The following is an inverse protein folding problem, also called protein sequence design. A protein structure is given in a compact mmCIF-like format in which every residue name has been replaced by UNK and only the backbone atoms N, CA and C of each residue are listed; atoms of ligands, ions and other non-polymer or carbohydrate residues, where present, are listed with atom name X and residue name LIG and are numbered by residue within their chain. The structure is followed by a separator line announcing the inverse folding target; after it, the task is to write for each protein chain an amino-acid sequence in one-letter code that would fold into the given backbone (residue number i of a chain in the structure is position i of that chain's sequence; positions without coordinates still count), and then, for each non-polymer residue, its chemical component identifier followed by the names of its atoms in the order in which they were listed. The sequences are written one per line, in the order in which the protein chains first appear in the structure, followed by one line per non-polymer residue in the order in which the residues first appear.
data_IF_625898610279
#
_entry.id   IF_625898610279
#
_cell.length_a   1.000
_cell.length_b   1.000
_cell.length_c   1.000
_cell.angle_alpha   90.00
_cell.angle_beta   90.00
_cell.angle_gamma   90.00
#
_symmetry.space_group_name_H-M   'P 1'
#
loop_
_entity.id
_entity.type
_entity.pdbx_description
1 polymer ?
#
# COMPACT_ATOMS: atom_id res chain seq x y z
N UNK A 1 3.84 -5.94 30.26
CA UNK A 1 4.42 -3.83 29.68
C UNK A 1 5.19 -3.49 29.63
N UNK A 2 5.97 -3.51 31.25
CA UNK A 2 7.25 -2.91 30.78
C UNK A 2 8.47 -3.71 30.13
N UNK A 3 8.37 -4.97 30.06
CA UNK A 3 9.06 -5.35 28.99
C UNK A 3 9.18 -4.87 27.52
N UNK A 4 8.38 -4.71 27.26
CA UNK A 4 7.58 -3.76 25.87
C UNK A 4 8.14 -2.38 25.56
N UNK A 5 7.90 -1.76 26.70
CA UNK A 5 8.27 -0.42 27.18
C UNK A 5 9.84 -0.03 26.87
N UNK A 6 10.51 -1.31 27.48
CA UNK A 6 11.83 -1.19 27.74
C UNK A 6 12.30 -1.49 26.20
N UNK A 7 12.15 -2.69 25.41
CA UNK A 7 12.33 -2.74 24.43
C UNK A 7 12.23 -1.64 23.15
N UNK A 8 10.93 -0.81 23.01
CA UNK A 8 10.81 0.46 22.37
C UNK A 8 11.98 1.23 22.67
N UNK A 9 12.10 2.10 23.90
CA UNK A 9 13.16 2.80 24.42
C UNK A 9 14.20 2.52 23.77
N UNK A 10 15.17 1.44 24.06
CA UNK A 10 16.07 0.13 24.04
C UNK A 10 16.06 0.72 21.93
N UNK A 11 15.30 0.36 21.58
CA UNK A 11 15.14 0.47 19.65
C UNK A 11 15.80 1.93 19.45
N UNK A 12 14.56 2.64 19.99
CA UNK A 12 14.41 4.05 19.85
C UNK A 12 16.40 4.59 20.37
N UNK A 13 16.74 4.22 21.07
CA UNK A 13 18.27 4.95 21.70
C UNK A 13 19.13 4.18 20.81
N UNK A 14 19.50 2.78 19.58
CA UNK A 14 20.17 2.41 19.34
C UNK A 14 19.98 3.12 17.59
N UNK A 15 18.76 3.35 17.16
CA UNK A 15 18.00 3.71 16.33
C UNK A 15 18.87 5.18 16.09
N UNK A 16 19.08 6.25 17.24
CA UNK A 16 19.53 7.65 17.25
C UNK A 16 21.51 7.15 17.37
N UNK A 17 21.74 6.32 17.89
CA UNK A 17 23.19 5.87 18.04
C UNK A 17 23.74 5.44 16.94
N UNK A 18 23.38 4.73 16.22
CA UNK A 18 23.61 3.97 14.71
C UNK A 18 23.33 5.19 13.51
N UNK A 19 22.26 6.44 13.92
CA UNK A 19 22.27 6.83 13.06
C UNK A 19 21.50 6.37 11.74
N UNK A 20 20.28 5.20 12.11
CA UNK A 20 19.76 4.20 10.85
C UNK A 20 17.98 3.95 11.03
N UNK A 21 17.01 4.10 10.34
CA UNK A 21 15.70 4.20 10.74
C UNK A 21 15.89 2.41 11.10
N UNK A 22 15.03 2.60 11.86
CA UNK A 22 14.80 0.51 12.96
C UNK A 22 13.13 0.51 12.98
N UNK A 23 12.77 -0.36 11.47
CA UNK A 23 11.47 -0.89 11.51
C UNK A 23 11.20 -1.97 12.03
N UNK A 24 10.09 -1.52 13.25
CA UNK A 24 9.57 -2.73 14.11
C UNK A 24 8.31 -3.43 13.42
N UNK A 25 8.45 -4.71 13.59
CA UNK A 25 6.45 -4.82 13.25
C UNK A 25 6.14 -5.30 15.12
N UNK A 26 4.66 -5.21 15.06
CA UNK A 26 3.86 -5.21 16.29
C UNK A 26 2.79 -5.87 15.90
N UNK A 27 2.44 -7.02 16.40
CA UNK A 27 0.70 -7.19 16.15
C UNK A 27 -0.46 -6.60 17.07
N UNK A 28 -1.29 -6.43 16.55
CA UNK A 28 -2.51 -5.36 16.99
C UNK A 28 -3.11 -6.32 18.19
N UNK A 29 -3.79 -5.97 18.82
CA UNK A 29 -4.80 -7.00 19.43
C UNK A 29 -6.06 -7.10 18.77
N UNK A 30 -6.35 -8.32 19.33
CA UNK A 30 -7.72 -8.83 18.43
C UNK A 30 -9.21 -8.09 18.20
N UNK A 31 -9.49 -7.22 19.63
CA UNK A 31 -10.49 -6.45 19.90
C UNK A 31 -10.86 -5.32 18.36
N UNK A 32 -9.79 -5.05 17.61
CA UNK A 32 -10.04 -4.79 16.13
C UNK A 32 -10.95 -5.21 15.13
N UNK A 33 -10.53 -6.97 15.96
CA UNK A 33 -11.69 -7.91 15.21
C UNK A 33 -13.21 -8.07 15.50
N UNK A 34 -13.74 -7.39 16.72
CA UNK A 34 -14.66 -7.08 17.32
C UNK A 34 -15.79 -5.64 16.83
N UNK A 35 -14.75 -4.94 16.36
CA UNK A 35 -15.71 -4.00 15.96
C UNK A 35 -16.54 -4.16 14.31
N UNK A 36 -17.89 -3.19 14.20
CA UNK A 36 -18.42 -3.81 13.42
C UNK A 36 -18.40 -2.03 11.87
N UNK A 37 -18.17 -2.86 10.55
CA UNK A 37 -17.93 -2.03 9.30
C UNK A 37 -16.74 -1.57 8.92
N UNK A 38 -16.54 -1.02 7.90
CA UNK A 38 -15.32 -0.77 7.53
C UNK A 38 -14.01 0.27 8.29
N UNK A 39 -14.60 1.14 8.71
CA UNK A 39 -13.86 2.30 9.83
C UNK A 39 -13.90 1.30 11.29
N UNK A 40 -14.63 0.38 11.37
CA UNK A 40 -14.79 -0.38 12.86
C UNK A 40 -13.49 -1.22 12.86
N UNK A 41 -13.14 -2.07 11.65
CA UNK A 41 -12.14 -3.04 10.92
C UNK A 41 -10.88 -2.16 11.12
N UNK A 42 -10.78 -1.08 10.84
CA UNK A 42 -9.68 -0.20 10.52
C UNK A 42 -8.89 0.12 11.64
N UNK A 43 -7.27 -0.42 11.51
CA UNK A 43 -6.55 -0.13 12.86
C UNK A 43 -6.44 1.34 13.32
N UNK A 44 -6.24 1.51 14.79
CA UNK A 44 -6.11 2.78 15.04
C UNK A 44 -4.70 2.30 16.42
N UNK A 45 -4.52 3.72 16.87
CA UNK A 45 -3.52 3.91 17.84
C UNK A 45 -3.65 2.77 19.30
N UNK A 46 -5.25 3.24 19.77
CA UNK A 46 -6.14 2.34 20.70
C UNK A 46 -5.77 0.90 20.81
N UNK A 47 -5.42 0.49 19.38
CA UNK A 47 -5.63 -1.57 19.18
C UNK A 47 -3.41 -1.57 19.57
N UNK A 48 -3.24 -0.45 19.83
CA UNK A 48 -1.65 -0.78 20.55
C UNK A 48 -1.73 -0.36 22.26
N UNK A 49 -3.11 -0.17 22.44
CA UNK A 49 -3.21 0.11 24.10
C UNK A 49 -2.01 -0.84 24.83
N UNK A 50 -2.15 -2.18 24.46
CA UNK A 50 -1.33 -2.94 25.38
C UNK A 50 0.28 -2.65 25.42
N UNK A 51 0.73 -1.98 24.83
CA UNK A 51 1.79 -1.74 24.33
C UNK A 51 2.31 -0.12 23.87
N UNK A 52 1.58 1.06 25.17
CA UNK A 52 1.24 2.32 24.75
C UNK A 52 2.61 3.11 24.72
N UNK A 53 3.89 2.30 25.40
CA UNK A 53 5.07 2.89 24.75
C UNK A 53 5.93 2.90 23.39
N UNK A 54 5.41 2.03 22.94
CA UNK A 54 5.55 2.35 21.69
C UNK A 54 4.77 3.39 20.59
N UNK A 55 3.76 4.01 20.88
CA UNK A 55 2.92 5.15 20.86
C UNK A 55 3.85 6.08 21.36
N UNK A 56 4.14 6.27 22.25
CA UNK A 56 5.24 7.35 22.80
C UNK A 56 6.39 7.25 22.21
N UNK A 57 6.97 6.58 22.41
CA UNK A 57 8.97 6.11 21.43
C UNK A 57 9.35 6.40 20.11
N UNK A 58 7.94 5.67 19.46
CA UNK A 58 8.23 6.11 17.76
C UNK A 58 8.23 6.89 17.07
N UNK A 59 8.44 7.35 16.38
CA UNK A 59 8.35 8.41 15.26
C UNK A 59 7.59 8.70 14.27
N UNK A 60 7.21 7.42 14.03
CA UNK A 60 6.35 7.13 13.26
C UNK A 60 5.16 6.00 13.26
N UNK A 61 4.40 5.69 13.14
CA UNK A 61 3.18 4.27 13.72
C UNK A 61 2.22 4.36 12.47
N UNK A 62 2.84 3.60 11.42
CA UNK A 62 1.89 2.79 9.96
C UNK A 62 1.18 1.74 10.81
N UNK A 63 -0.33 1.48 9.57
CA UNK A 63 -1.25 0.19 9.91
C UNK A 63 -1.47 -0.20 8.96
N UNK A 64 -1.37 -1.50 8.30
CA UNK A 64 -2.04 -2.24 7.19
C UNK A 64 -3.36 -2.76 7.04
N UNK A 65 -4.18 -2.05 6.85
CA UNK A 65 -5.68 -2.07 6.57
C UNK A 65 -5.79 -3.28 5.14
N UNK A 66 -6.44 -4.75 5.21
CA UNK A 66 -7.40 -4.67 3.79
C UNK A 66 -8.96 -4.91 3.91
N UNK A 67 -9.64 -4.59 3.42
CA UNK A 67 -10.76 -4.40 3.83
C UNK A 67 -11.11 -6.37 2.79
N UNK A 68 -10.34 -6.82 2.08
CA UNK A 68 -10.79 -7.73 1.95
C UNK A 68 -10.51 -9.27 2.63
N UNK A 69 -9.41 -8.70 3.78
CA UNK A 69 -9.13 -9.74 4.51
C UNK A 69 -10.80 -10.62 5.66
N UNK A 70 -11.35 -8.92 5.85
CA UNK A 70 -12.47 -9.01 6.54
C UNK A 70 -13.79 -9.51 6.02
N UNK A 71 -13.55 -9.56 4.58
CA UNK A 71 -14.74 -9.91 3.60
C UNK A 71 -15.72 -9.09 3.03
N UNK A 72 -14.86 -7.65 3.46
CA UNK A 72 -15.37 -6.18 2.83
C UNK A 72 -14.70 -6.27 1.99
N UNK A 73 -15.47 -5.95 0.74
CA UNK A 73 -16.01 -5.94 -1.07
C UNK A 73 -16.03 -4.29 -1.96
N UNK A 74 -16.66 -4.02 -1.09
CA UNK A 74 -16.90 -2.72 -1.40
C UNK A 74 -17.01 -1.67 -0.25
N UNK A 75 -16.85 -0.41 -0.79
CA UNK A 75 -16.78 0.83 0.30
C UNK A 75 -18.48 1.59 0.70
N UNK A 76 -18.91 2.40 1.67
CA UNK A 76 -20.01 2.88 1.45
C UNK A 76 -20.44 3.69 0.07
N UNK A 77 -19.63 3.67 -0.91
CA UNK A 77 -19.90 4.36 -2.26
C UNK A 77 -20.11 3.54 -3.04
N UNK A 78 -19.83 2.61 -2.93
CA UNK A 78 -20.06 1.20 -3.76
C UNK A 78 -19.08 1.14 -4.73
N UNK A 79 -18.15 1.10 -4.20
CA UNK A 79 -16.36 1.10 -5.42
C UNK A 79 -15.85 -0.29 -4.61
N UNK A 80 -15.25 -0.96 -5.82
CA UNK A 80 -14.46 -2.32 -5.35
C UNK A 80 -13.27 -1.97 -4.64
N UNK A 81 -13.52 -2.87 -3.33
CA UNK A 81 -12.29 -3.09 -2.31
C UNK A 81 -11.62 -4.31 -3.10
N UNK A 82 -11.80 -5.48 -3.92
CA UNK A 82 -10.84 -6.61 -3.74
C UNK A 82 -9.40 -6.24 -4.10
N UNK A 83 -8.67 -6.73 -3.63
CA UNK A 83 -7.21 -6.60 -3.65
C UNK A 83 -6.71 -5.04 -3.53
N UNK A 84 -7.72 -4.35 -2.36
CA UNK A 84 -7.19 -3.01 -2.28
C UNK A 84 -6.52 -3.20 -0.60
N UNK A 85 -5.47 -2.34 -0.59
CA UNK A 85 -4.49 -2.71 1.16
C UNK A 85 -4.34 -0.85 1.00
N UNK A 86 -4.23 -0.58 2.26
CA UNK A 86 -4.30 0.43 2.89
C UNK A 86 -2.82 0.75 3.74
N UNK A 87 -2.29 1.73 3.55
CA UNK A 87 -1.23 1.78 4.60
C UNK A 87 -1.88 3.14 5.36
N UNK A 88 -1.67 3.11 6.67
CA UNK A 88 -2.29 4.40 7.55
C UNK A 88 -1.28 4.46 8.56
N UNK A 89 -0.89 6.16 7.92
CA UNK A 89 0.15 6.46 8.65
C UNK A 89 -0.57 7.56 9.91
N UNK A 90 -0.70 6.69 11.11
CA UNK A 90 -1.72 7.14 12.23
C UNK A 90 -1.09 7.99 12.83
N UNK A 91 0.56 7.71 13.31
CA UNK A 91 1.01 8.61 13.84
C UNK A 91 2.67 9.26 13.07
N UNK A 92 2.76 10.48 12.91
CA UNK A 92 4.36 11.30 12.56
C UNK A 92 4.95 12.68 13.21
N UNK A 93 5.96 12.24 13.84
CA UNK A 93 6.29 12.78 14.70
C UNK A 93 6.84 14.71 13.88
N UNK A 94 7.55 14.34 12.62
CA UNK A 94 7.94 15.13 11.96
C UNK A 94 7.18 16.02 10.53
N UNK A 95 5.99 15.43 10.43
CA UNK A 95 4.99 15.64 9.40
C UNK A 95 4.08 14.97 9.21
N UNK A 96 2.81 15.00 8.16
CA UNK A 96 1.67 14.76 8.12
C UNK A 96 1.26 13.03 8.19
N UNK A 97 0.21 13.03 9.16
CA UNK A 97 -0.44 11.88 9.00
C UNK A 97 -1.44 11.62 7.82
N UNK A 98 -2.00 10.53 7.18
CA UNK A 98 -2.78 10.44 5.98
C UNK A 98 -2.30 8.67 5.67
N UNK A 99 -3.09 8.34 4.66
CA UNK A 99 -3.57 7.20 4.14
C UNK A 99 -3.60 7.29 2.67
N UNK A 100 -2.79 6.03 2.43
CA UNK A 100 -1.80 5.61 1.42
C UNK A 100 -2.28 4.58 0.59
N UNK A 101 -2.99 4.60 0.00
CA UNK A 101 -3.95 3.29 -0.92
C UNK A 101 -3.10 2.70 -2.16
N UNK A 102 -3.27 0.86 -1.94
CA UNK A 102 -2.06 0.70 -2.53
C UNK A 102 -3.17 -0.85 -3.46
N UNK A 103 -2.84 -1.34 -3.84
CA UNK A 103 -3.00 -3.02 -4.15
C UNK A 103 -2.12 -3.90 -3.75
N UNK A 104 -2.95 -4.84 -3.20
CA UNK A 104 -2.14 -6.05 -2.92
C UNK A 104 -2.51 -7.05 -3.38
N UNK A 105 -1.90 -8.09 -4.01
CA UNK A 105 -1.76 -8.98 -4.95
C UNK A 105 -1.11 -10.68 -3.82
N UNK A 106 -2.53 -10.89 -3.50
CA UNK A 106 -2.23 -12.15 -2.75
C UNK A 106 -1.36 -13.01 -2.63
N UNK A 107 -1.40 -13.96 -4.13
CA UNK A 107 -1.08 -14.36 -4.50
C UNK A 107 0.79 -14.50 -4.74
N UNK A 108 1.37 -13.26 -4.32
CA UNK A 108 2.86 -12.70 -4.60
C UNK A 108 2.66 -12.25 -2.70
N UNK A 109 1.94 -12.06 -1.47
CA UNK A 109 2.01 -11.26 -1.04
C UNK A 109 2.74 -9.60 -1.30
N UNK A 110 2.54 -9.73 -2.42
CA UNK A 110 2.69 -8.38 -2.54
C UNK A 110 2.35 -6.74 -2.67
N UNK A 111 2.68 -6.05 -1.82
CA UNK A 111 2.28 -4.38 -2.01
C UNK A 111 2.84 -3.69 -3.45
N UNK A 112 2.00 -3.18 -4.34
CA UNK A 112 2.35 -2.59 -5.76
C UNK A 112 1.19 -0.92 -5.51
N UNK A 113 1.51 0.00 -6.28
CA UNK A 113 0.88 1.40 -6.80
C UNK A 113 -0.41 0.87 -7.60
N UNK A 114 -0.97 1.87 -7.04
CA UNK A 114 -2.28 1.70 -7.99
C UNK A 114 -2.07 1.77 -9.47
N UNK A 115 -1.36 2.65 -9.59
CA UNK A 115 -0.71 3.00 -10.86
C UNK A 115 0.36 1.85 -11.82
N UNK A 116 0.79 1.19 -11.06
CA UNK A 116 1.71 -0.12 -11.80
C UNK A 116 0.65 -0.81 -12.79
N UNK A 117 -0.76 -0.72 -12.02
CA UNK A 117 -1.46 -1.77 -12.75
C UNK A 117 -2.10 -1.17 -13.87
N UNK A 118 -1.98 0.31 -14.07
CA UNK A 118 -2.76 1.21 -15.35
C UNK A 118 -1.46 0.36 -16.59
N UNK A 119 -1.61 -0.64 -17.06
CA UNK A 119 -1.28 -0.37 -18.33
C UNK A 119 -2.20 0.05 -19.10
N UNK A 120 -1.53 1.38 -19.74
CA UNK A 120 -2.23 1.79 -20.87
C UNK A 120 -2.63 0.84 -21.82
N UNK A 121 -3.77 0.44 -22.37
CA UNK A 121 -3.15 0.07 -23.80
C UNK A 121 -3.01 1.12 -24.88
N UNK A 122 -2.06 0.88 -25.32
CA UNK A 122 -1.31 1.32 -26.50
C UNK A 122 -2.91 1.47 -26.99
N UNK A 123 -2.87 2.79 -27.74
CA UNK A 123 -4.18 3.13 -28.42
C UNK A 123 -4.03 2.93 -29.92
N UNK A 124 -4.27 1.72 -30.11
CA UNK A 124 -4.72 1.31 -31.13
C UNK A 124 -3.54 1.12 -32.77
N UNK A 125 -2.80 -0.41 -32.83
CA UNK A 125 -1.89 -0.96 -33.87
C UNK A 125 -2.71 -0.59 -34.88
N UNK A 126 -3.30 0.47 -35.24
CA UNK A 126 -4.09 0.83 -36.33
C UNK A 126 -4.31 2.35 -37.40
N UNK A 127 -2.67 2.79 -37.36
CA UNK A 127 -2.21 3.56 -38.69
C UNK A 127 -0.79 3.19 -38.47
N UNK A 128 0.14 1.98 -39.46
CA UNK A 128 1.00 2.42 -40.21
C UNK A 128 1.15 2.94 -41.34
N UNK A 129 1.66 4.61 -40.85
CA UNK A 129 1.74 5.01 -42.03
C UNK A 129 3.46 5.38 -41.99
N UNK A 130 3.71 4.35 -43.66
CA UNK A 130 5.02 4.41 -43.79
C UNK A 130 5.24 5.58 -44.59
N UNK A 131 6.45 5.96 -44.21
CA UNK A 131 6.24 7.87 -44.79
C UNK A 131 6.86 7.21 -46.43
N UNK A 132 6.41 8.52 -47.34
CA UNK A 132 6.34 7.94 -48.91
C UNK A 132 7.56 8.88 -48.94
N UNK A 133 8.74 8.28 -48.69
CA UNK A 133 9.89 8.78 -49.06
C UNK A 133 11.05 7.79 -49.15
N UNK A 134 11.48 7.63 -49.85
CA UNK A 134 12.68 6.23 -50.56
C UNK A 134 11.51 4.94 -50.80
N UNK A 135 12.16 4.68 -51.75
CA UNK A 135 11.37 3.76 -53.33
C UNK A 135 10.50 4.37 -54.36
N UNK A 136 10.96 4.78 -55.47
CA UNK A 136 11.45 4.16 -56.61
C UNK A 136 10.95 3.43 -57.29
N UNK A 137 11.11 3.19 -58.29
CA UNK A 137 10.71 2.62 -59.56
C UNK A 137 10.44 0.99 -59.46
N UNK A 138 9.70 0.16 -59.82
CA UNK A 138 9.87 -0.84 -60.87
C UNK A 138 8.81 -1.49 -60.92
N UNK A 139 8.23 -2.48 -62.11
CA UNK A 139 6.90 -2.72 -62.45
C UNK A 139 7.00 -4.48 -62.35
N UNK A 140 5.89 -5.12 -62.82
CA UNK A 140 4.56 -5.13 -62.15
C UNK A 140 3.15 -5.54 -61.99
N UNK A 141 2.77 -6.97 -62.32
CA UNK A 141 1.30 -7.01 -61.57
C UNK A 141 1.17 -8.97 -61.44
N UNK A 142 0.37 -8.75 -60.81
CA UNK A 142 0.07 -10.15 -59.95
C UNK A 142 -0.59 -11.22 -60.55
N UNK A 143 -0.56 -12.52 -60.44
CA UNK A 143 -1.40 -14.08 -61.23
C UNK A 143 -2.68 -14.11 -60.59
N UNK A 144 -3.69 -14.02 -60.83
CA UNK A 144 -4.99 -14.48 -60.54
C UNK A 144 -5.95 -14.27 -59.14
#
# INVERSE_FOLDING_TARGET
QEEVSTISRSLKGLAKELNIPIVALSQLNRGVENREGIEGKRPQLSDLRESGAIEQDADMVCFIHRPEYYKIYQDDKGNDLRGMAEIIIAKHRNGATGDILLRFKAEYARFQNIEDDIIIPLPDEGAIRSSRMNAGSDESPLPF
#
